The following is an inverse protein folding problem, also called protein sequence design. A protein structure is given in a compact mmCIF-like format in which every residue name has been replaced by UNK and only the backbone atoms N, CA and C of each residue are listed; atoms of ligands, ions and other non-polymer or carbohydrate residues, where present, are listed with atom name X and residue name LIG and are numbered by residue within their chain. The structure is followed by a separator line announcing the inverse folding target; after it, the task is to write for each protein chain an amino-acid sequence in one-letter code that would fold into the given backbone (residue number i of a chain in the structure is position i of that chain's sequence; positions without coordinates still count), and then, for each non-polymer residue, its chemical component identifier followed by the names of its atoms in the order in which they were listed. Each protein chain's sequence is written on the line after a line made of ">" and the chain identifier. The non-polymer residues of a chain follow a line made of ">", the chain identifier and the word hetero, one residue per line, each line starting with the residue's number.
data_IF_936102748244
#
_entry.id   IF_936102748244
#
_cell.length_a   1.000
_cell.length_b   1.000
_cell.length_c   1.000
_cell.angle_alpha   90.00
_cell.angle_beta   90.00
_cell.angle_gamma   90.00
#
_symmetry.space_group_name_H-M   'P 1'
#
loop_
_entity.id
_entity.type
_entity.pdbx_description
1 polymer ?
#
# COMPACT_ATOMS: atom_id res chain seq x y z
N UNK A 1 34.13 -27.88 8.34
CA UNK A 1 32.75 -26.87 8.32
C UNK A 1 33.76 -25.48 7.91
N UNK A 2 33.61 -24.94 6.07
CA UNK A 2 34.59 -24.14 5.85
C UNK A 2 34.15 -22.85 6.48
N UNK A 3 34.94 -21.67 6.32
CA UNK A 3 35.19 -20.18 6.76
C UNK A 3 33.73 -19.11 6.29
N UNK A 4 33.25 -19.00 7.24
CA UNK A 4 31.92 -18.10 7.29
C UNK A 4 32.07 -17.22 6.19
N UNK A 5 31.57 -16.90 5.27
CA UNK A 5 31.99 -15.24 4.99
C UNK A 5 30.60 -14.31 5.39
N UNK A 6 31.07 -13.79 6.38
CA UNK A 6 30.42 -12.37 7.21
C UNK A 6 29.86 -11.51 5.97
N UNK A 7 28.80 -10.75 5.86
CA UNK A 7 28.22 -9.66 5.42
C UNK A 7 29.62 -8.31 5.23
N UNK A 8 30.32 -7.87 5.96
CA UNK A 8 31.29 -7.33 6.05
C UNK A 8 32.83 -7.99 5.22
N UNK A 9 32.91 -9.05 4.62
CA UNK A 9 33.50 -9.53 3.84
C UNK A 9 33.19 -9.39 2.39
N UNK A 10 31.63 -9.14 2.00
CA UNK A 10 31.84 -8.38 0.63
C UNK A 10 32.06 -7.38 0.20
N UNK A 11 32.71 -7.51 -1.06
CA UNK A 11 33.57 -6.37 -1.62
C UNK A 11 32.37 -6.33 -3.44
N UNK A 12 32.47 -4.60 -3.87
CA UNK A 12 32.41 -4.69 -4.71
C UNK A 12 33.27 -5.14 -5.98
N UNK A 13 33.07 -4.58 -7.38
CA UNK A 13 33.75 -4.96 -8.34
C UNK A 13 35.12 -3.83 -8.01
N UNK A 14 34.92 -2.87 -7.68
CA UNK A 14 36.09 -1.92 -7.58
C UNK A 14 36.71 -2.18 -6.08
N UNK A 15 36.33 -3.38 -5.07
CA UNK A 15 37.30 -3.47 -4.07
C UNK A 15 37.09 -3.09 -2.62
N UNK A 16 35.59 -2.34 -3.06
CA UNK A 16 34.78 -1.23 -2.12
C UNK A 16 34.24 -2.48 -0.95
N UNK A 17 33.97 -1.92 0.20
CA UNK A 17 33.12 -2.32 1.44
C UNK A 17 31.92 -2.23 0.97
N UNK A 18 30.65 -3.26 1.14
CA UNK A 18 29.46 -3.23 0.60
C UNK A 18 28.37 -2.53 1.62
N UNK A 19 28.97 -2.16 2.84
CA UNK A 19 28.46 -1.86 4.33
C UNK A 19 29.39 -0.50 4.53
N UNK A 20 28.82 0.60 4.35
CA UNK A 20 30.23 2.16 4.58
C UNK A 20 30.16 2.18 6.36
N UNK A 21 30.07 1.20 7.13
CA UNK A 21 29.94 1.45 8.69
C UNK A 21 31.27 0.97 9.33
N UNK A 22 32.33 0.04 8.61
CA UNK A 22 33.84 0.25 9.11
C UNK A 22 34.70 0.68 8.75
N UNK A 23 35.09 2.02 9.25
CA UNK A 23 36.13 3.12 8.81
C UNK A 23 35.84 4.30 9.73
N UNK A 24 36.61 4.58 10.64
CA UNK A 24 36.46 6.24 11.50
C UNK A 24 37.16 7.12 10.53
N UNK A 25 36.90 8.14 11.17
CA UNK A 25 37.43 9.42 11.24
C UNK A 25 37.96 10.17 9.93
N UNK A 26 37.41 10.37 9.00
CA UNK A 26 38.27 12.27 7.96
C UNK A 26 36.93 12.08 7.11
N UNK A 27 36.44 13.54 7.34
CA UNK A 27 35.45 14.35 6.52
C UNK A 27 35.83 14.23 5.31
N UNK A 28 34.94 13.81 3.83
CA UNK A 28 34.47 14.55 3.45
C UNK A 28 33.24 14.68 2.58
N UNK A 29 32.44 15.75 2.45
CA UNK A 29 31.33 16.04 1.93
C UNK A 29 30.06 14.87 2.03
N UNK A 30 29.24 15.21 2.39
CA UNK A 30 27.56 14.04 1.85
C UNK A 30 28.03 14.32 0.42
N UNK A 31 28.78 13.72 -0.58
CA UNK A 31 27.93 13.52 -1.68
C UNK A 31 27.06 12.11 -1.74
N UNK A 32 25.97 12.70 -1.73
CA UNK A 32 24.45 11.78 -1.32
C UNK A 32 24.56 10.33 -2.18
N UNK A 33 24.99 9.36 -1.21
CA UNK A 33 24.75 7.76 -1.58
C UNK A 33 23.13 7.86 -1.97
N UNK A 34 23.01 7.76 -3.49
CA UNK A 34 22.05 7.46 -4.47
C UNK A 34 21.45 5.82 -3.74
N UNK A 35 22.06 5.11 -3.58
CA UNK A 35 21.62 3.99 -2.83
C UNK A 35 21.63 3.71 -1.14
N UNK A 36 21.90 5.22 -0.49
CA UNK A 36 22.02 5.22 0.73
C UNK A 36 21.14 4.92 1.52
N UNK A 37 19.72 3.73 0.93
CA UNK A 37 19.29 3.76 1.66
C UNK A 37 18.74 2.59 1.27
N UNK A 38 18.99 0.45 1.67
CA UNK A 38 18.03 -0.46 1.04
C UNK A 38 17.03 -0.72 0.58
N UNK A 39 16.55 -1.61 -0.07
CA UNK A 39 14.92 -1.76 -0.76
C UNK A 39 14.06 -1.69 0.30
N UNK A 40 14.38 -2.17 1.73
CA UNK A 40 13.74 -1.91 3.10
C UNK A 40 13.62 -0.26 3.21
N UNK A 41 14.85 0.47 3.43
CA UNK A 41 14.87 1.84 3.87
C UNK A 41 13.57 2.86 2.93
N UNK A 42 13.97 2.58 1.04
CA UNK A 42 12.96 3.09 0.61
C UNK A 42 12.00 2.74 0.58
N UNK A 43 11.71 1.25 0.65
CA UNK A 43 10.04 1.02 0.52
C UNK A 43 9.40 1.64 2.54
N UNK A 44 10.39 2.16 3.47
CA UNK A 44 9.60 2.94 4.64
C UNK A 44 9.24 3.88 4.34
N UNK A 45 10.32 4.94 3.66
CA UNK A 45 9.95 6.09 3.48
C UNK A 45 9.03 6.66 2.64
N UNK A 46 8.97 5.45 1.60
CA UNK A 46 7.38 5.84 0.65
C UNK A 46 5.83 5.40 1.38
N UNK A 47 6.06 4.19 2.37
CA UNK A 47 5.19 4.36 3.60
C UNK A 47 4.58 5.35 4.04
N UNK A 48 5.68 6.23 4.30
CA UNK A 48 5.48 6.98 5.65
C UNK A 48 4.92 8.59 4.61
N UNK A 49 5.11 8.54 3.62
CA UNK A 49 4.92 9.54 2.44
C UNK A 49 3.55 9.15 1.96
N UNK A 50 3.16 8.01 2.16
CA UNK A 50 1.61 7.74 1.42
C UNK A 50 1.10 8.14 2.48
N UNK A 51 1.58 7.87 4.15
CA UNK A 51 0.38 7.96 5.64
C UNK A 51 0.27 9.71 5.74
N UNK A 52 1.18 10.35 5.17
CA UNK A 52 1.59 11.98 5.86
C UNK A 52 0.92 12.18 4.17
N UNK A 53 0.01 11.48 3.25
CA UNK A 53 -0.92 12.16 2.29
C UNK A 53 -2.00 12.34 2.62
N UNK A 54 -2.57 11.60 3.63
CA UNK A 54 -3.64 11.94 4.22
C UNK A 54 -3.98 12.71 5.19
N UNK A 55 -2.76 13.07 5.71
CA UNK A 55 -2.91 14.43 6.52
C UNK A 55 -3.52 15.43 6.22
N UNK A 56 -4.78 16.41 7.02
CA UNK A 56 -5.41 17.57 6.30
C UNK A 56 -6.25 17.04 5.62
N UNK A 57 -6.44 15.44 4.78
CA UNK A 57 -8.10 15.54 4.31
C UNK A 57 -9.03 15.34 5.54
N UNK A 58 -10.19 15.09 4.65
CA UNK A 58 -11.15 15.30 5.49
C UNK A 58 -11.91 13.58 5.68
N UNK A 59 -12.05 13.08 6.92
CA UNK A 59 -12.50 11.79 6.97
C UNK A 59 -13.80 11.14 5.86
N UNK A 60 -14.49 12.36 5.07
CA UNK A 60 -15.50 11.83 4.54
C UNK A 60 -14.84 11.06 3.26
N UNK A 61 -13.90 12.29 2.92
CA UNK A 61 -13.01 11.85 1.41
C UNK A 61 -11.94 10.71 1.36
N UNK A 62 -11.13 10.59 2.57
CA UNK A 62 -10.70 9.33 2.97
C UNK A 62 -11.13 8.37 3.19
N UNK A 63 -12.26 8.37 3.72
CA UNK A 63 -13.19 7.11 3.48
C UNK A 63 -13.77 6.71 2.11
N UNK A 64 -14.03 7.69 1.38
CA UNK A 64 -14.72 7.55 -0.02
C UNK A 64 -13.61 6.67 -0.98
N UNK A 65 -12.56 7.40 -0.82
CA UNK A 65 -11.00 6.87 -1.52
C UNK A 65 -11.16 5.02 -0.87
N UNK A 66 -10.93 5.10 0.27
CA UNK A 66 -10.73 4.02 1.00
C UNK A 66 -11.82 2.67 0.65
N UNK A 67 -13.20 3.15 0.68
CA UNK A 67 -14.73 2.33 0.09
C UNK A 67 -14.54 2.36 -1.33
N UNK A 68 -14.15 2.64 -2.36
CA UNK A 68 -13.74 2.38 -3.67
C UNK A 68 -12.63 1.63 -4.11
N UNK A 69 -11.74 2.05 -3.11
CA UNK A 69 -10.30 1.12 -3.47
C UNK A 69 -10.57 -0.62 -3.34
N UNK A 70 -11.62 -0.63 -2.01
CA UNK A 70 -12.00 -1.89 -1.40
C UNK A 70 -12.77 -2.72 -2.45
N UNK A 71 -13.74 -1.84 -3.25
CA UNK A 71 -14.65 -2.54 -3.67
C UNK A 71 -13.61 -3.02 -5.43
N UNK A 72 -13.11 -2.15 -5.63
CA UNK A 72 -11.96 -2.53 -7.42
C UNK A 72 -11.39 -3.57 -6.12
N UNK A 73 -10.83 -3.79 -5.37
CA UNK A 73 -9.84 -4.42 -4.63
C UNK A 73 -10.87 -5.87 -4.90
N UNK A 74 -11.96 -6.17 -4.38
CA UNK A 74 -13.42 -6.91 -4.30
C UNK A 74 -13.56 -6.85 -5.93
N UNK A 75 -12.99 -6.47 -7.41
CA UNK A 75 -14.19 -6.80 -8.16
C UNK A 75 -15.75 -6.62 -8.02
N UNK A 76 -15.98 -5.44 -7.38
CA UNK A 76 -17.42 -4.98 -7.56
C UNK A 76 -18.23 -5.71 -6.88
N UNK A 77 -17.79 -6.71 -5.57
CA UNK A 77 -18.65 -7.62 -4.56
C UNK A 77 -18.66 -6.77 -3.08
N UNK A 78 -19.89 -6.25 -3.50
CA UNK A 78 -20.51 -5.11 -1.87
C UNK A 78 -20.23 -5.84 -0.66
N UNK A 79 -20.55 -7.10 -0.47
CA UNK A 79 -21.29 -8.02 0.78
C UNK A 79 -19.73 -7.95 1.35
N UNK A 80 -18.49 -7.99 0.32
CA UNK A 80 -17.09 -8.57 0.86
C UNK A 80 -16.52 -7.45 1.54
N UNK A 81 -16.33 -6.50 0.09
CA UNK A 81 -16.06 -5.02 0.56
C UNK A 81 -16.74 -4.73 1.89
N UNK A 82 -17.86 -4.76 2.08
CA UNK A 82 -18.35 -4.04 3.62
C UNK A 82 -17.87 -4.90 4.51
N UNK A 83 -17.86 -6.53 4.57
CA UNK A 83 -16.61 -7.05 5.46
C UNK A 83 -15.53 -6.90 5.91
N UNK A 84 -14.77 -6.78 4.40
CA UNK A 84 -13.28 -5.99 5.04
C UNK A 84 -12.91 -5.02 5.83
N UNK A 85 -14.34 -4.16 5.41
CA UNK A 85 -13.88 -2.47 5.96
C UNK A 85 -14.75 -2.66 7.18
N UNK A 86 -15.62 -3.22 7.77
CA UNK A 86 -15.67 -3.88 8.97
C UNK A 86 -17.22 -2.80 9.26
N UNK A 87 -17.85 -2.37 8.50
CA UNK A 87 -19.17 -1.94 8.23
C UNK A 87 -20.57 -2.75 7.58
N UNK A 88 -21.85 -2.29 7.94
CA UNK A 88 -23.06 -3.15 7.66
C UNK A 88 -23.32 -2.86 6.03
N UNK A 89 -23.56 -3.66 5.63
CA UNK A 89 -23.63 -3.93 4.13
C UNK A 89 -24.88 -2.71 3.56
N UNK A 90 -26.01 -2.42 4.74
CA UNK A 90 -26.76 -0.98 4.25
C UNK A 90 -26.09 0.34 4.28
N UNK A 91 -24.88 0.28 5.48
CA UNK A 91 -24.03 1.61 5.77
C UNK A 91 -23.23 1.77 4.49
N UNK A 92 -22.68 0.86 3.59
CA UNK A 92 -21.91 0.74 2.13
C UNK A 92 -22.78 0.84 1.22
N UNK A 93 -24.07 0.27 1.42
CA UNK A 93 -24.91 1.12 0.01
C UNK A 93 -25.38 2.27 0.00
N UNK A 94 -25.60 2.74 1.31
CA UNK A 94 -25.87 4.15 1.68
C UNK A 94 -24.65 4.96 1.00
N UNK A 95 -23.84 4.76 1.27
CA UNK A 95 -22.33 5.67 1.36
C UNK A 95 -22.19 5.49 -0.67
N UNK A 96 -22.46 4.50 -1.34
CA UNK A 96 -22.30 4.35 -2.65
C UNK A 96 -23.39 5.10 -3.13
N UNK A 97 -24.46 5.34 -2.75
CA UNK A 97 -26.04 5.92 -3.18
C UNK A 97 -25.49 7.69 -3.46
N UNK A 98 -24.79 8.06 -1.92
CA UNK A 98 -24.34 8.94 -2.13
C UNK A 98 -23.40 9.77 -2.74
N UNK A 99 -22.37 8.94 -3.04
CA UNK A 99 -21.65 8.75 -3.92
C UNK A 99 -22.08 9.18 -5.34
N UNK A 100 -22.98 7.86 -5.81
CA UNK A 100 -23.60 8.61 -6.84
C UNK A 100 -24.08 9.66 -7.24
N UNK A 101 -24.83 10.06 -6.52
CA UNK A 101 -25.70 11.09 -6.48
C UNK A 101 -24.74 12.51 -6.46
N UNK A 102 -23.72 12.35 -5.56
CA UNK A 102 -22.39 13.62 -5.79
C UNK A 102 -21.77 13.22 -7.57
N UNK A 103 -21.99 12.41 -8.13
CA UNK A 103 -21.47 12.27 -9.86
C UNK A 103 -20.25 11.33 -9.44
N UNK A 104 -19.86 10.62 -8.41
CA UNK A 104 -18.84 9.63 -8.19
C UNK A 104 -19.05 8.35 -9.18
N UNK A 105 -18.16 8.30 -9.95
CA UNK A 105 -18.25 6.83 -10.78
C UNK A 105 -18.28 5.70 -10.08
N UNK A 106 -18.88 4.96 -9.94
CA UNK A 106 -18.71 3.57 -8.90
C UNK A 106 -18.52 2.48 -9.31
N UNK A 107 -18.13 1.64 -9.27
CA UNK A 107 -17.83 0.51 -10.07
C UNK A 107 -19.16 -0.46 -10.15
N UNK A 108 -19.84 -1.27 -11.22
CA UNK A 108 -20.42 -1.93 -11.57
C UNK A 108 -20.56 -2.78 -10.20
N UNK A 109 -22.08 -3.00 -9.55
CA UNK A 109 -22.05 -4.29 -8.72
C UNK A 109 -21.18 -6.09 -9.60
N UNK A 110 -20.93 -6.26 -8.72
CA UNK A 110 -20.55 -7.88 -9.72
C UNK A 110 -22.45 -8.23 -9.58
N UNK A 111 -22.83 -8.31 -11.05
CA UNK A 111 -23.76 -9.08 -11.00
C UNK A 111 -23.68 -10.49 -10.65
N UNK A 112 -24.59 -10.55 -9.54
CA UNK A 112 -24.43 -11.87 -9.33
C UNK A 112 -25.58 -12.86 -9.90
N UNK A 113 -24.97 -13.52 -10.42
CA UNK A 113 -25.78 -15.18 -10.81
C UNK A 113 -26.00 -15.45 -9.79
N UNK A 114 -27.34 -14.74 -8.90
CA UNK A 114 -28.16 -15.66 -8.08
C UNK A 114 -29.38 -16.21 -8.85
N UNK A 115 -28.59 -17.59 -8.97
CA UNK A 115 -29.49 -18.76 -9.24
C UNK A 115 -30.96 -18.73 -9.26
N UNK A 116 -31.26 -18.41 -10.48
CA UNK A 116 -32.24 -18.57 -11.27
C UNK A 116 -32.30 -19.40 -12.00
N UNK A 117 -32.28 -21.12 -10.82
CA UNK A 117 -32.51 -22.33 -10.81
C UNK A 117 -32.96 -23.20 -9.81
N UNK A 118 -33.78 -22.86 -9.13
CA UNK A 118 -34.69 -23.69 -8.65
C UNK A 118 -36.52 -23.61 -8.61
N UNK A 119 -37.01 -23.56 -9.35
CA UNK A 119 -37.85 -23.67 -9.51
C UNK A 119 -38.77 -25.20 -9.83
N UNK A 120 -39.25 -26.07 -8.93
CA UNK A 120 -39.83 -27.41 -8.73
C UNK A 120 -40.44 -27.52 -7.84
#
# INVERSE_FOLDING_TARGET
>A
TGPEIDVDAIRLPDGQPLTAEGGGMMGTAAVGNPYGGGVAARAAQAADAVTRSFVGQTVAAMEKTLILDTLTHCLGNRTHAANILGISIRTLRNKLNEYAEEGTVIPAPQSGVSASGYAA
#
